data_IF_875595550748
#
_entry.id   IF_875595550748
#
_cell.length_a   1.000
_cell.length_b   1.000
_cell.length_c   1.000
_cell.angle_alpha   90.00
_cell.angle_beta   90.00
_cell.angle_gamma   90.00
#
_symmetry.space_group_name_H-M   'P 1'
#
loop_
_entity.id
_entity.type
_entity.pdbx_description
1 polymer ?
#
# COMPACT_ATOMS: atom_id res chain seq x y z
N UNK A 1 7.35 -4.56 -19.18
CA UNK A 1 6.44 -5.43 -20.15
C UNK A 1 6.30 -6.98 -19.90
N UNK A 2 7.20 -7.53 -19.32
CA UNK A 2 6.61 -9.00 -18.57
C UNK A 2 5.51 -9.16 -17.75
N UNK A 3 5.40 -8.36 -16.93
CA UNK A 3 4.32 -8.60 -15.65
C UNK A 3 2.48 -8.24 -16.23
N UNK A 4 2.74 -7.11 -17.64
CA UNK A 4 2.03 -6.46 -17.70
C UNK A 4 1.12 -7.58 -18.91
N UNK A 5 2.00 -8.44 -19.73
CA UNK A 5 1.89 -9.48 -21.15
C UNK A 5 0.85 -10.77 -19.78
N UNK A 6 1.76 -11.22 -18.84
CA UNK A 6 0.75 -12.08 -18.01
C UNK A 6 -0.70 -11.97 -17.56
N UNK A 7 -0.78 -10.56 -16.69
CA UNK A 7 -2.09 -9.65 -16.57
C UNK A 7 -3.24 -10.03 -17.96
N UNK A 8 -2.59 -9.18 -19.32
CA UNK A 8 -3.21 -9.27 -20.26
C UNK A 8 -3.54 -11.02 -20.75
N UNK A 9 -2.67 -11.56 -20.91
CA UNK A 9 -3.41 -13.00 -21.48
C UNK A 9 -4.29 -13.51 -20.15
N UNK A 10 -3.99 -13.78 -19.07
CA UNK A 10 -5.31 -13.92 -17.66
C UNK A 10 -5.98 -13.15 -18.29
N UNK A 11 -6.64 -11.51 -18.17
CA UNK A 11 -7.64 -11.26 -18.31
C UNK A 11 -8.20 -11.57 -19.96
N UNK A 12 -7.77 -12.00 -20.81
CA UNK A 12 -7.90 -12.02 -22.33
C UNK A 12 -8.89 -13.72 -22.08
N UNK A 13 -7.62 -14.53 -21.41
CA UNK A 13 -8.78 -15.79 -21.60
C UNK A 13 -9.79 -15.94 -20.54
N UNK A 14 -10.06 -15.32 -19.51
CA UNK A 14 -11.24 -15.65 -18.76
C UNK A 14 -12.32 -14.53 -19.05
N UNK A 15 -11.81 -13.72 -19.92
CA UNK A 15 -12.89 -12.99 -20.80
C UNK A 15 -13.63 -13.78 -22.01
N UNK A 16 -13.10 -14.68 -22.60
CA UNK A 16 -12.91 -15.41 -23.89
C UNK A 16 -14.00 -16.39 -23.26
N UNK A 17 -13.76 -17.17 -22.00
CA UNK A 17 -14.55 -17.81 -21.47
C UNK A 17 -15.51 -17.77 -20.68
N UNK A 18 -15.53 -16.75 -19.98
CA UNK A 18 -16.67 -15.97 -19.43
C UNK A 18 -17.94 -15.38 -20.50
N UNK A 19 -17.39 -15.03 -22.16
CA UNK A 19 -18.12 -14.47 -22.96
C UNK A 19 -18.57 -16.22 -23.68
N UNK A 20 -18.33 -16.97 -23.48
CA UNK A 20 -18.44 -18.35 -24.34
C UNK A 20 -19.53 -19.32 -23.75
N UNK A 21 -19.38 -19.08 -22.58
CA UNK A 21 -20.36 -19.60 -21.85
C UNK A 21 -21.43 -18.62 -21.00
N UNK A 22 -21.72 -17.46 -20.99
CA UNK A 22 -22.59 -16.92 -20.56
C UNK A 22 -23.39 -15.37 -21.39
N UNK A 23 -22.45 -15.84 -22.49
CA UNK A 23 -23.00 -14.36 -24.11
C UNK A 23 -21.91 -13.43 -23.63
N UNK A 24 -22.17 -12.14 -24.93
CA UNK A 24 -21.64 -10.84 -24.40
C UNK A 24 -22.24 -9.91 -23.89
N UNK A 25 -22.70 -9.31 -22.84
CA UNK A 25 -23.40 -8.32 -22.09
C UNK A 25 -23.15 -7.72 -21.39
N UNK A 26 -22.92 -6.12 -20.98
CA UNK A 26 -22.33 -5.54 -20.01
C UNK A 26 -23.16 -6.26 -18.73
N UNK A 27 -21.95 -5.94 -17.37
CA UNK A 27 -22.56 -6.28 -15.94
C UNK A 27 -23.69 -5.68 -15.76
N UNK A 28 -23.85 -4.44 -16.30
CA UNK A 28 -24.82 -3.33 -15.55
C UNK A 28 -25.54 -3.14 -16.73
N UNK A 29 -26.99 -2.59 -16.71
CA UNK A 29 -27.80 -2.02 -17.82
C UNK A 29 -27.11 -0.30 -17.42
N UNK A 30 -26.56 0.21 -18.29
CA UNK A 30 -26.21 1.79 -17.82
C UNK A 30 -27.33 2.28 -18.73
N UNK A 31 -28.21 3.48 -18.27
CA UNK A 31 -28.89 4.39 -18.80
C UNK A 31 -28.01 5.20 -19.74
N UNK A 32 -28.50 5.56 -20.46
CA UNK A 32 -28.67 6.79 -21.76
C UNK A 32 -28.16 8.17 -20.48
N UNK A 33 -26.72 8.10 -20.45
CA UNK A 33 -25.97 9.16 -20.00
C UNK A 33 -25.87 10.23 -20.25
N UNK A 34 -26.80 11.63 -20.06
CA UNK A 34 -27.01 13.09 -20.95
C UNK A 34 -26.13 13.71 -20.04
N UNK A 35 -24.66 14.24 -20.35
CA UNK A 35 -23.92 15.80 -19.29
C UNK A 35 -24.10 16.58 -20.32
N UNK A 36 -25.45 17.38 -19.91
CA UNK A 36 -25.55 18.72 -20.79
C UNK A 36 -25.34 19.62 -20.24
N UNK A 37 -25.30 19.79 -19.06
CA UNK A 37 -24.66 21.05 -18.51
C UNK A 37 -23.13 20.98 -17.47
N UNK A 38 -22.43 21.86 -17.99
CA UNK A 38 -20.84 22.03 -16.99
C UNK A 38 -21.22 22.49 -15.45
N UNK A 39 -22.70 22.55 -15.07
CA UNK A 39 -23.15 23.37 -13.34
C UNK A 39 -23.15 22.04 -12.78
N UNK A 40 -23.58 20.89 -13.40
CA UNK A 40 -23.51 19.94 -12.39
C UNK A 40 -22.56 19.12 -11.91
N UNK A 41 -21.42 19.57 -12.48
CA UNK A 41 -20.32 19.53 -12.17
C UNK A 41 -20.22 19.41 -10.45
N UNK A 42 -20.59 20.99 -10.02
CA UNK A 42 -20.63 21.19 -8.76
C UNK A 42 -21.40 20.24 -7.70
N UNK A 43 -22.72 19.73 -8.53
CA UNK A 43 -23.12 18.34 -8.21
C UNK A 43 -22.07 17.09 -6.89
N UNK A 44 -21.65 17.21 -8.69
CA UNK A 44 -20.70 16.02 -8.71
C UNK A 44 -19.52 16.48 -7.58
N UNK A 45 -19.20 17.71 -7.17
CA UNK A 45 -18.07 17.97 -6.47
C UNK A 45 -18.34 17.51 -4.83
N UNK A 46 -19.68 17.87 -4.96
CA UNK A 46 -20.47 17.67 -3.37
C UNK A 46 -20.70 15.67 -3.17
N UNK A 47 -21.38 15.19 -3.78
CA UNK A 47 -21.58 14.33 -4.08
C UNK A 47 -19.73 13.43 -3.37
N UNK A 48 -18.84 13.79 -4.48
CA UNK A 48 -17.34 13.20 -4.04
C UNK A 48 -17.30 13.64 -2.67
N UNK A 49 -17.19 14.58 -2.45
CA UNK A 49 -17.23 14.80 -0.46
C UNK A 49 -17.90 14.18 0.18
N UNK A 50 -19.37 13.76 -0.30
CA UNK A 50 -20.00 12.90 0.67
C UNK A 50 -19.55 11.61 0.60
N UNK A 51 -19.43 11.27 -0.36
CA UNK A 51 -18.59 9.50 -0.93
C UNK A 51 -17.54 9.48 -0.25
N UNK A 52 -16.36 10.55 0.05
CA UNK A 52 -15.29 10.21 0.75
C UNK A 52 -15.40 10.46 2.29
N UNK A 53 -16.74 11.04 3.20
CA UNK A 53 -16.74 10.52 4.22
C UNK A 53 -17.74 9.69 4.15
N UNK A 54 -19.18 9.02 3.64
CA UNK A 54 -19.26 7.19 3.55
C UNK A 54 -18.26 6.21 3.60
N UNK A 55 -16.67 6.54 2.82
CA UNK A 55 -15.95 5.82 2.79
C UNK A 55 -14.87 6.03 3.66
N UNK A 56 -14.73 7.05 4.57
CA UNK A 56 -14.35 6.67 5.95
C UNK A 56 -15.15 6.34 6.73
N UNK A 57 -16.16 6.25 7.21
CA UNK A 57 -17.40 5.78 7.92
C UNK A 57 -17.31 4.29 7.80
N UNK A 58 -17.04 3.59 6.57
CA UNK A 58 -17.28 2.39 6.07
C UNK A 58 -15.34 1.66 6.60
N UNK A 59 -14.46 2.28 6.16
CA UNK A 59 -13.30 1.71 6.93
C UNK A 59 -13.27 2.10 8.42
N UNK A 60 -13.83 3.28 8.67
CA UNK A 60 -14.19 3.17 10.43
C UNK A 60 -14.78 2.18 10.82
N UNK A 61 -16.14 1.98 10.27
CA UNK A 61 -16.67 0.57 11.01
C UNK A 61 -16.28 -0.68 10.51
N UNK A 62 -15.83 -1.26 9.86
CA UNK A 62 -14.89 -2.61 9.93
C UNK A 62 -13.61 -2.19 10.43
N UNK A 63 -12.84 -1.16 10.77
CA UNK A 63 -12.10 -1.17 11.29
C UNK A 63 -12.74 -1.69 13.22
N UNK A 64 -13.58 -1.02 13.59
CA UNK A 64 -14.25 -1.16 14.66
C UNK A 64 -14.90 -2.74 14.63
N UNK A 65 -15.46 -3.83 13.85
CA UNK A 65 -16.13 -4.71 13.99
C UNK A 65 -14.90 -5.21 13.95
N UNK A 66 -13.56 -5.08 13.10
CA UNK A 66 -12.61 -6.48 13.35
C UNK A 66 -12.02 -5.85 15.02
N UNK A 67 -11.67 -4.70 15.52
CA UNK A 67 -11.41 -4.73 16.49
C UNK A 67 -12.52 -5.60 18.17
N UNK A 68 -13.65 -5.17 17.42
CA UNK A 68 -14.54 -5.91 18.58
C UNK A 68 -14.93 -7.31 18.66
N UNK A 69 -15.02 -7.87 17.39
CA UNK A 69 -14.43 -9.58 17.26
C UNK A 69 -12.57 -10.14 17.80
N UNK A 70 -11.87 -9.10 17.52
CA UNK A 70 -10.93 -9.73 17.77
C UNK A 70 -10.57 -9.50 19.48
N UNK A 71 -11.32 -8.74 20.27
CA UNK A 71 -11.56 -8.69 21.54
C UNK A 71 -12.30 -9.73 22.19
N UNK A 72 -12.84 -10.62 21.49
CA UNK A 72 -14.08 -11.73 22.02
C UNK A 72 -13.20 -13.09 22.31
N UNK A 73 -13.14 -13.83 23.61
CA UNK A 73 -12.56 -14.21 24.31
C UNK A 73 -13.16 -16.31 23.52
N UNK A 74 -13.01 -15.71 22.16
CA UNK A 74 -14.26 -17.27 21.59
C UNK A 74 -12.83 -17.58 20.38
N UNK A 75 -13.16 -19.21 20.40
CA UNK A 75 -12.29 -19.49 18.74
C UNK A 75 -12.30 -19.16 17.52
N UNK A 76 -11.54 -18.68 16.64
CA UNK A 76 -11.01 -17.78 15.61
C UNK A 76 -11.92 -18.23 14.58
N UNK A 77 -12.33 -19.60 14.78
CA UNK A 77 -13.17 -20.46 13.40
C UNK A 77 -14.87 -20.12 13.85
N UNK A 78 -15.07 -20.28 15.15
CA UNK A 78 -16.55 -19.47 15.47
C UNK A 78 -16.68 -18.07 14.94
N UNK A 79 -16.32 -17.31 15.02
CA UNK A 79 -15.85 -15.78 14.52
C UNK A 79 -16.89 -14.99 13.77
N UNK A 80 -16.47 -16.35 12.26
CA UNK A 80 -17.28 -16.14 10.90
C UNK A 80 -18.76 -16.75 11.21
N UNK A 81 -18.96 -18.09 12.06
CA UNK A 81 -20.52 -18.16 12.46
C UNK A 81 -21.11 -17.08 12.63
N UNK A 82 -20.43 -16.58 13.99
CA UNK A 82 -21.60 -15.08 14.48
C UNK A 82 -21.69 -14.00 13.10
N UNK A 83 -20.54 -13.59 12.43
CA UNK A 83 -20.69 -12.59 11.22
C UNK A 83 -21.74 -13.09 10.63
N UNK A 84 -22.05 -14.34 9.91
CA UNK A 84 -23.36 -15.31 9.20
C UNK A 84 -24.58 -14.96 10.02
N UNK A 85 -24.54 -15.70 11.46
CA UNK A 85 -25.67 -15.73 11.88
C UNK A 85 -26.14 -13.71 12.04
N UNK A 86 -25.51 -12.82 12.22
CA UNK A 86 -25.67 -11.50 12.42
C UNK A 86 -26.34 -10.45 11.08
N UNK A 87 -25.72 -11.37 9.95
CA UNK A 87 -25.70 -10.92 8.44
C UNK A 87 -26.94 -11.48 8.16
N UNK A 88 -27.34 -13.18 8.58
CA UNK A 88 -28.92 -13.84 8.49
C UNK A 88 -29.98 -12.83 9.30
N UNK A 89 -29.73 -12.25 10.36
CA UNK A 89 -30.42 -11.72 10.90
C UNK A 89 -31.10 -10.47 10.44
N UNK A 90 -29.97 -9.50 9.99
CA UNK A 90 -30.86 -8.17 8.82
C UNK A 90 -31.10 -8.46 7.83
N UNK A 91 -30.99 -9.65 6.86
CA UNK A 91 -31.37 -9.89 6.04
C UNK A 91 -33.04 -10.53 6.13
N UNK A 92 -33.12 -10.83 7.39
CA UNK A 92 -34.79 -11.74 7.41
C UNK A 92 -35.65 -9.99 7.02
N UNK A 93 -35.67 -8.74 7.60
CA UNK A 93 -35.63 -7.77 7.69
C UNK A 93 -35.71 -7.13 6.17
N UNK A 94 -33.95 -6.80 5.81
CA UNK A 94 -33.42 -6.03 4.36
C UNK A 94 -32.95 -7.30 3.73
N UNK A 95 -33.71 -7.96 2.76
CA UNK A 95 -32.93 -8.68 1.86
C UNK A 95 -31.97 -8.26 0.49
N UNK A 96 -31.98 -7.03 0.40
CA UNK A 96 -31.49 -6.06 -0.60
C UNK A 96 -29.87 -5.90 -0.06
N UNK A 97 -29.47 -6.42 1.82
CA UNK A 97 -28.03 -6.68 1.61
C UNK A 97 -27.23 -7.75 1.65
N UNK A 98 -27.95 -8.81 0.74
CA UNK A 98 -27.46 -10.50 0.24
C UNK A 98 -26.97 -10.49 -0.80
N UNK A 99 -25.54 -11.13 -0.67
CA UNK A 99 -24.90 -11.16 -1.64
C UNK A 99 -23.88 -9.96 -2.11
N UNK A 100 -23.46 -9.66 -3.45
CA UNK A 100 -22.65 -8.81 -3.84
C UNK A 100 -23.34 -7.42 -4.15
N UNK A 101 -24.97 -7.43 -4.30
CA UNK A 101 -25.55 -5.56 -4.24
C UNK A 101 -26.14 -5.53 -5.97
N UNK A 102 -25.45 -6.47 -6.37
CA UNK A 102 -25.99 -6.15 -8.18
C UNK A 102 -27.18 -6.19 -8.52
N UNK A 103 -28.59 -6.73 -7.84
CA UNK A 103 -29.59 -6.51 -7.76
C UNK A 103 -29.95 -5.06 -7.53
N UNK A 104 -29.27 -4.63 -6.48
CA UNK A 104 -29.23 -3.35 -5.85
C UNK A 104 -29.25 -1.98 -7.03
N UNK A 105 -27.70 -2.29 -7.43
CA UNK A 105 -27.44 -1.43 -8.46
C UNK A 105 -27.98 -1.08 -9.42
N UNK A 106 -28.54 -2.67 -9.80
CA UNK A 106 -29.35 -2.55 -10.94
C UNK A 106 -30.12 -1.64 -10.90
N UNK A 107 -31.62 -1.96 -9.82
CA UNK A 107 -32.84 -1.07 -9.29
C UNK A 107 -32.22 0.22 -9.55
N UNK A 108 -31.34 1.00 -9.10
CA UNK A 108 -30.87 1.86 -9.09
C UNK A 108 -30.37 2.70 -10.44
N UNK A 109 -30.09 1.86 -11.14
CA UNK A 109 -29.34 2.37 -12.50
C UNK A 109 -30.29 2.23 -13.68
N UNK A 110 -31.37 1.71 -13.68
CA UNK A 110 -32.67 1.61 -13.88
C UNK A 110 -34.24 2.32 -13.18
N UNK A 111 -33.39 3.36 -12.47
CA UNK A 111 -34.18 4.52 -11.83
C UNK A 111 -35.72 3.69 -11.21
N UNK A 112 -35.56 2.58 -10.51
CA UNK A 112 -36.16 2.07 -9.83
C UNK A 112 -36.63 2.16 -8.67
N UNK A 113 -34.91 2.22 -7.49
CA UNK A 113 -34.65 2.10 -6.64
C UNK A 113 -35.40 3.46 -5.80
N UNK A 114 -36.33 3.37 -5.22
CA UNK A 114 -36.55 4.55 -4.00
C UNK A 114 -35.63 4.64 -2.97
N UNK A 115 -35.72 6.36 -2.39
CA UNK A 115 -34.93 6.86 -1.80
C UNK A 115 -34.76 6.54 -0.65
N UNK A 116 -35.57 6.22 0.25
CA UNK A 116 -36.16 5.35 1.59
C UNK A 116 -35.21 3.96 1.34
N UNK A 117 -35.23 3.42 0.16
CA UNK A 117 -35.03 2.27 0.40
C UNK A 117 -33.79 2.21 -0.11
N UNK A 118 -32.66 3.57 -0.68
CA UNK A 118 -31.31 3.65 -0.72
C UNK A 118 -30.81 3.72 0.03
N UNK A 119 -31.29 5.06 1.36
CA UNK A 119 -30.66 5.33 2.53
C UNK A 119 -30.94 3.53 3.67
N UNK A 120 -31.74 3.33 3.47
CA UNK A 120 -31.29 2.24 4.33
C UNK A 120 -30.28 1.00 4.06
N UNK A 121 -30.51 1.13 2.55
CA UNK A 121 -29.50 0.21 2.16
C UNK A 121 -28.27 0.08 1.99
N UNK A 122 -28.08 2.36 2.23
CA UNK A 122 -26.63 2.65 2.07
C UNK A 122 -26.10 1.97 4.18
N UNK A 123 -27.09 2.04 4.85
CA UNK A 123 -26.59 2.07 6.33
C UNK A 123 -26.63 0.55 6.71
N UNK A 124 -27.58 -0.21 5.86
CA UNK A 124 -27.69 -1.54 6.21
C UNK A 124 -26.36 -2.63 5.55
N UNK A 125 -26.40 -1.84 4.57
CA UNK A 125 -25.59 -2.98 3.69
C UNK A 125 -23.52 -2.22 4.52
N UNK A 126 -23.68 -1.42 4.71
CA UNK A 126 -22.44 -0.82 5.47
C UNK A 126 -22.13 -1.76 6.91
N UNK A 127 -23.34 -1.78 7.42
CA UNK A 127 -22.79 -2.27 8.41
C UNK A 127 -22.66 -4.30 8.58
N UNK A 128 -23.91 -4.94 7.68
CA UNK A 128 -23.54 -5.92 7.24
C UNK A 128 -22.13 -6.50 6.57
N UNK A 129 -22.00 -5.74 6.00
CA UNK A 129 -20.50 -5.88 5.25
C UNK A 129 -18.94 -5.81 6.21
N UNK A 130 -19.68 -4.60 7.60
CA UNK A 130 -18.63 -4.45 7.87
C UNK A 130 -18.56 -5.87 9.60
N UNK A 131 -19.53 -6.40 9.92
CA UNK A 131 -19.78 -7.42 10.31
C UNK A 131 -19.23 -8.43 10.05
N UNK A 132 -19.58 -9.12 8.54
CA UNK A 132 -19.02 -9.90 8.12
C UNK A 132 -17.12 -9.73 7.79
N UNK A 133 -16.60 -8.79 7.27
CA UNK A 133 -15.36 -8.64 7.07
C UNK A 133 -14.31 -8.85 8.46
N UNK A 134 -15.18 -7.70 9.82
CA UNK A 134 -14.84 -7.96 11.11
C UNK A 134 -14.65 -9.45 11.74
N UNK A 135 -15.86 -10.45 11.28
CA UNK A 135 -15.95 -11.49 11.94
C UNK A 135 -14.51 -12.76 11.09
N UNK A 136 -14.00 -12.11 10.31
CA UNK A 136 -12.76 -12.79 9.63
C UNK A 136 -12.85 -13.62 8.53
N UNK A 137 -14.47 -13.34 8.09
CA UNK A 137 -15.02 -13.80 6.87
C UNK A 137 -14.11 -13.48 5.52
N UNK A 138 -13.71 -14.16 4.73
CA UNK A 138 -12.86 -13.94 3.50
C UNK A 138 -14.07 -13.27 2.36
N UNK A 139 -13.65 -11.87 2.20
CA UNK A 139 -14.32 -10.89 1.03
C UNK A 139 -13.60 -9.74 0.53
N UNK A 140 -14.03 -8.95 -0.12
CA UNK A 140 -13.94 -7.92 -0.78
C UNK A 140 -14.90 -6.63 -0.17
N UNK A 141 -14.26 -5.20 -0.31
CA UNK A 141 -14.47 -4.40 -0.03
C UNK A 141 -15.30 -3.98 -1.22
N UNK A 142 -14.82 -3.99 -2.59
CA UNK A 142 -14.99 -3.20 -3.87
C UNK A 142 -16.74 -3.34 -4.17
N UNK A 143 -17.28 -4.34 -4.29
CA UNK A 143 -18.38 -4.34 -4.47
C UNK A 143 -19.73 -4.09 -3.58
N UNK A 144 -19.47 -4.55 -2.32
CA UNK A 144 -20.03 -3.11 -1.24
C UNK A 144 -19.75 -2.22 -1.97
N UNK A 145 -18.40 -1.43 -1.80
CA UNK A 145 -18.39 0.12 -2.14
C UNK A 145 -19.07 0.69 -3.18
N UNK A 146 -19.14 -0.34 -4.67
CA UNK A 146 -20.39 0.39 -5.64
C UNK A 146 -21.90 0.32 -5.07
N UNK A 147 -22.18 -0.74 -4.16
CA UNK A 147 -24.05 -0.63 -3.80
C UNK A 147 -23.52 0.87 -3.15
N UNK A 148 -22.66 1.04 -2.20
CA UNK A 148 -22.64 2.28 -1.05
C UNK A 148 -22.44 3.74 -1.95
N UNK A 149 -21.88 3.50 -3.32
CA UNK A 149 -21.97 4.55 -4.00
C UNK A 149 -23.14 4.79 -5.02
N UNK A 150 -23.72 3.36 -5.54
CA UNK A 150 -25.44 3.78 -5.99
C UNK A 150 -26.25 4.26 -5.10
N UNK A 151 -26.50 3.67 -3.96
CA UNK A 151 -27.64 4.22 -2.88
C UNK A 151 -27.07 5.65 -2.51
N UNK A 152 -25.50 6.29 -2.39
CA UNK A 152 -25.43 7.03 -2.15
C UNK A 152 -25.98 8.29 -3.46
N UNK A 153 -25.57 7.83 -4.33
CA UNK A 153 -25.82 8.88 -5.85
C UNK A 153 -27.36 9.12 -5.38
N UNK A 154 -27.95 8.03 -5.54
CA UNK A 154 -29.48 8.32 -5.63
C UNK A 154 -30.28 9.15 -4.31
N UNK A 155 -29.42 8.76 -3.07
CA UNK A 155 -29.94 9.82 -2.02
C UNK A 155 -29.43 11.43 -2.09
N UNK A 156 -28.31 11.27 -2.56
CA UNK A 156 -28.10 13.12 -3.07
C UNK A 156 -28.64 13.31 -4.16
N UNK A 157 -29.17 13.00 -5.12
CA UNK A 157 -29.99 13.29 -6.61
C UNK A 157 -31.81 13.66 -5.85
N UNK A 158 -32.26 12.81 -5.27
CA UNK A 158 -33.42 12.71 -4.90
C UNK A 158 -33.44 13.51 -3.69
N UNK A 159 -32.63 13.62 -3.05
CA UNK A 159 -32.55 15.10 -1.89
C UNK A 159 -32.83 16.22 -2.09
N UNK A 160 -31.79 16.83 -3.61
CA UNK A 160 -31.57 17.80 -4.26
C UNK A 160 -32.71 18.14 -5.07
N UNK A 161 -33.71 17.24 -5.87
CA UNK A 161 -34.75 16.96 -6.31
C UNK A 161 -36.24 17.47 -5.18
N UNK A 162 -35.89 17.32 -4.47
CA UNK A 162 -36.98 17.48 -3.18
C UNK A 162 -37.42 18.74 -3.07
N UNK A 163 -35.64 19.33 -2.56
CA UNK A 163 -35.76 20.83 -2.45
C UNK A 163 -35.54 21.64 -3.61
N UNK A 164 -34.53 21.59 -4.27
CA UNK A 164 -34.71 22.14 -5.82
C UNK A 164 -35.63 21.37 -7.32
N UNK A 165 -36.96 21.45 -6.96
CA UNK A 165 -37.56 20.05 -8.15
C UNK A 165 -37.09 20.70 -9.63
N UNK A 166 -36.82 21.89 -9.72
CA UNK A 166 -36.55 22.35 -11.03
C UNK A 166 -35.15 21.94 -11.47
N UNK A 167 -33.97 21.32 -10.47
CA UNK A 167 -33.29 20.69 -11.62
C UNK A 167 -32.88 19.08 -12.46
N UNK A 168 -34.38 18.51 -11.90
CA UNK A 168 -34.72 17.57 -12.59
C UNK A 168 -33.59 16.45 -12.79
N UNK A 169 -32.86 16.45 -11.34
CA UNK A 169 -31.66 15.56 -11.53
C UNK A 169 -32.32 14.20 -11.83
N UNK A 170 -31.31 13.37 -12.90
CA UNK A 170 -31.97 12.05 -13.23
C UNK A 170 -31.15 10.90 -12.59
N UNK A 171 -31.89 10.47 -11.34
CA UNK A 171 -31.27 9.12 -10.27
C UNK A 171 -30.43 8.15 -10.53
N UNK A 172 -30.81 7.85 -11.50
CA UNK A 172 -29.75 6.51 -12.56
C UNK A 172 -28.53 6.86 -12.95
N UNK A 173 -28.11 7.82 -13.02
CA UNK A 173 -26.98 8.92 -13.31
C UNK A 173 -25.80 9.25 -12.38
N UNK A 174 -26.92 9.90 -10.98
CA UNK A 174 -25.83 9.48 -10.00
C UNK A 174 -25.46 9.00 -9.17
N UNK A 175 -26.50 7.98 -9.51
CA UNK A 175 -25.93 6.13 -9.01
C UNK A 175 -24.88 5.76 -9.62
N UNK A 176 -24.60 5.71 -10.87
CA UNK A 176 -23.44 5.24 -11.48
C UNK A 176 -22.09 6.27 -11.40
N UNK A 177 -22.46 7.36 -11.38
CA UNK A 177 -21.30 8.38 -10.87
C UNK A 177 -20.75 7.92 -9.50
N UNK A 178 -21.82 7.99 -8.08
CA UNK A 178 -21.42 7.35 -7.01
C UNK A 178 -20.56 6.16 -6.44
N UNK A 179 -21.40 5.10 -7.70
CA UNK A 179 -20.55 3.99 -7.68
C UNK A 179 -18.79 4.26 -7.54
N UNK A 180 -18.41 5.03 -8.80
CA UNK A 180 -17.45 4.80 -8.67
C UNK A 180 -16.76 6.23 -7.93
N UNK A 181 -17.57 6.84 -6.97
CA UNK A 181 -16.52 8.34 -6.29
C UNK A 181 -16.72 7.09 -4.97
N UNK A 182 -17.35 6.78 -4.31
CA UNK A 182 -17.11 5.49 -3.25
C UNK A 182 -16.03 4.68 -3.26
N UNK A 183 -16.18 3.82 -4.73
CA UNK A 183 -14.85 3.03 -4.72
C UNK A 183 -13.27 4.15 -4.29
N UNK A 184 -13.61 4.95 -5.31
CA UNK A 184 -12.10 5.62 -5.52
C UNK A 184 -11.93 6.16 -4.12
N UNK A 185 -12.44 6.81 -3.28
CA UNK A 185 -12.46 7.04 -2.08
C UNK A 185 -12.21 5.87 -1.01
N UNK A 186 -12.34 4.56 -1.14
CA UNK A 186 -12.56 3.68 -0.42
C UNK A 186 -11.05 2.65 -0.70
N UNK A 187 -10.58 3.09 -1.86
CA UNK A 187 -9.24 2.09 -1.90
C UNK A 187 -8.24 3.29 -2.38
N UNK A 188 -8.42 4.10 -2.66
CA UNK A 188 -7.26 5.58 -3.01
C UNK A 188 -7.23 5.15 -4.55
N UNK A 189 -7.88 4.34 -5.48
CA UNK A 189 -7.12 4.63 -6.57
C UNK A 189 -8.16 4.86 -7.75
N UNK A 190 -8.80 6.66 -7.78
CA UNK A 190 -9.63 7.15 -8.96
C UNK A 190 -9.28 6.65 -10.47
N UNK A 191 -8.62 6.44 -10.62
CA UNK A 191 -8.30 6.24 -12.22
C UNK A 191 -8.91 4.97 -12.28
N UNK A 192 -8.47 3.69 -11.65
CA UNK A 192 -8.95 2.38 -11.63
C UNK A 192 -10.54 2.20 -11.44
N UNK A 193 -10.80 3.52 -10.42
CA UNK A 193 -12.60 3.43 -9.75
C UNK A 193 -13.25 3.58 -11.54
N UNK A 194 -12.90 4.83 -11.63
CA UNK A 194 -13.27 5.54 -13.32
C UNK A 194 -13.57 4.60 -14.55
N UNK A 195 -12.12 3.54 -14.65
CA UNK A 195 -11.99 3.09 -15.49
C UNK A 195 -13.23 1.60 -15.78
N UNK A 196 -13.21 1.49 -14.62
CA UNK A 196 -13.92 0.22 -14.07
C UNK A 196 -15.08 -0.06 -13.86
N UNK A 197 -15.92 1.62 -13.60
CA UNK A 197 -17.39 1.72 -13.59
C UNK A 197 -17.01 2.21 -15.37
N UNK A 198 -16.39 2.56 -16.08
CA UNK A 198 -16.59 2.84 -17.54
C UNK A 198 -16.73 1.58 -18.16
N UNK A 199 -16.11 0.01 -17.97
CA UNK A 199 -15.53 -0.88 -18.62
C UNK A 199 -17.07 -1.53 -18.16
N UNK A 200 -17.71 -1.56 -16.84
CA UNK A 200 -19.17 -2.27 -16.66
C UNK A 200 -20.16 -1.59 -17.30
N UNK A 201 -20.35 -0.10 -17.71
CA UNK A 201 -21.36 0.27 -18.15
C UNK A 201 -20.77 0.85 -20.04
N UNK A 202 -19.91 0.67 -20.43
CA UNK A 202 -19.73 1.11 -21.76
C UNK A 202 -20.10 2.59 -22.29
N UNK A 203 -20.00 3.52 -21.50
CA UNK A 203 -20.45 4.87 -21.54
C UNK A 203 -19.66 6.23 -21.30
N UNK A 204 -18.92 6.57 -22.21
CA UNK A 204 -17.86 7.24 -22.56
C UNK A 204 -18.14 8.88 -21.42
N UNK A 205 -19.52 9.05 -22.12
CA UNK A 205 -19.58 10.05 -21.20
C UNK A 205 -19.68 10.37 -20.04
N UNK A 206 -19.92 9.46 -18.90
CA UNK A 206 -19.28 9.53 -17.87
C UNK A 206 -18.14 10.02 -16.71
N UNK A 207 -16.99 9.51 -18.01
CA UNK A 207 -15.86 9.83 -17.03
C UNK A 207 -15.38 11.15 -16.59
N UNK A 208 -15.93 12.30 -17.28
CA UNK A 208 -15.59 13.34 -16.88
C UNK A 208 -16.22 13.60 -15.59
N UNK A 209 -17.66 13.83 -15.06
CA UNK A 209 -18.32 13.55 -14.08
C UNK A 209 -17.92 12.91 -13.03
N UNK A 210 -17.01 11.78 -13.40
CA UNK A 210 -17.00 10.39 -12.55
C UNK A 210 -15.46 11.29 -11.81
N UNK A 211 -14.77 11.31 -12.88
CA UNK A 211 -13.11 11.77 -12.64
C UNK A 211 -13.34 13.40 -11.80
N UNK A 212 -14.00 13.83 -11.73
CA UNK A 212 -14.41 14.83 -10.55
C UNK A 212 -14.54 14.53 -9.06
N UNK A 213 -16.29 13.72 -9.03
CA UNK A 213 -16.17 13.04 -7.75
C UNK A 213 -15.30 11.84 -7.38
N UNK A 214 -14.49 11.03 -8.23
CA UNK A 214 -13.34 10.24 -7.79
C UNK A 214 -12.21 11.20 -7.16
N UNK A 215 -11.78 12.41 -7.81
CA UNK A 215 -10.75 12.90 -7.08
C UNK A 215 -11.67 13.54 -5.53
N UNK A 216 -11.89 14.43 -5.87
CA UNK A 216 -12.93 14.70 -4.36
C UNK A 216 -13.23 13.57 -3.41
N UNK A 217 -13.95 12.87 -3.56
CA UNK A 217 -13.60 11.51 -2.89
C UNK A 217 -12.41 11.23 -2.33
N UNK A 218 -11.60 10.87 -3.39
CA UNK A 218 -9.57 10.32 -2.57
C UNK A 218 -9.10 11.76 -1.88
N UNK A 219 -9.51 12.77 -2.07
CA UNK A 219 -9.06 13.41 -1.34
C UNK A 219 -9.54 13.78 0.15
N UNK A 220 -10.54 13.54 0.16
CA UNK A 220 -11.31 14.08 1.45
C UNK A 220 -10.76 13.08 2.22
N UNK A 221 -10.48 11.59 1.75
CA UNK A 221 -10.27 10.09 2.71
C UNK A 221 -8.32 10.64 2.52
N UNK A 222 -7.89 10.56 2.13
CA UNK A 222 -6.33 11.55 1.98
C UNK A 222 -6.22 12.21 2.88
N UNK A 223 -6.70 13.55 2.84
CA UNK A 223 -6.88 14.64 3.75
C UNK A 223 -7.00 13.92 5.28
N UNK A 224 -7.90 13.37 5.62
CA UNK A 224 -8.77 13.32 6.31
C UNK A 224 -7.64 11.83 7.06
N UNK A 225 -8.03 10.74 6.62
CA UNK A 225 -6.90 9.54 6.96
C UNK A 225 -5.66 9.41 6.57
N UNK A 226 -5.43 9.76 5.70
CA UNK A 226 -3.90 9.58 4.95
C UNK A 226 -3.74 8.02 4.08
N UNK A 227 -4.46 7.50 4.95
CA UNK A 227 -4.53 5.97 3.90
C UNK A 227 -6.09 5.27 3.37
N UNK A 228 -5.80 4.30 2.29
CA UNK A 228 -6.46 3.44 2.32
C UNK A 228 -7.52 2.53 3.20
N UNK A 229 -8.22 1.84 3.02
CA UNK A 229 -9.00 0.70 3.88
C UNK A 229 -7.78 -0.43 3.64
N UNK A 230 -7.14 -0.86 2.76
CA UNK A 230 -6.12 -1.82 2.39
C UNK A 230 -4.53 -1.49 3.11
N UNK A 231 -3.99 -0.01 2.55
CA UNK A 231 -2.92 0.18 3.63
C UNK A 231 -3.39 0.24 5.20
N UNK A 232 -4.42 0.67 5.71
CA UNK A 232 -4.82 0.66 6.98
C UNK A 232 -4.97 -0.51 7.56
N UNK A 233 -5.11 -1.73 7.21
CA UNK A 233 -4.94 -3.17 7.85
C UNK A 233 -3.70 -3.87 7.58
N UNK A 234 -2.70 -3.19 6.78
CA UNK A 234 -1.42 -3.68 6.58
C UNK A 234 -0.45 -2.85 7.68
N UNK A 235 -0.61 -1.51 7.76
CA UNK A 235 0.09 -1.10 8.62
C UNK A 235 -0.06 -1.29 10.26
N UNK A 236 -1.20 -1.67 10.48
CA UNK A 236 -1.85 -2.63 12.15
C UNK A 236 -1.35 -4.21 12.25
N UNK A 237 -0.95 -4.40 10.73
CA UNK A 237 -0.39 -5.41 11.19
C UNK A 237 1.54 -5.45 11.86
N UNK A 238 1.68 -4.16 11.48
CA UNK A 238 3.08 -3.97 12.24
C UNK A 238 4.30 -3.74 10.53
N UNK A 239 3.33 -4.24 9.09
CA UNK A 239 4.06 -3.64 7.77
C UNK A 239 4.02 -2.68 7.57
N UNK A 240 5.50 -2.27 7.31
CA UNK A 240 6.00 -1.51 6.70
C UNK A 240 5.70 -0.92 5.00
N UNK A 241 5.26 0.30 4.64
CA UNK A 241 4.65 0.36 3.70
C UNK A 241 5.85 1.48 3.07
N UNK A 242 5.92 1.23 1.94
CA UNK A 242 7.42 1.87 1.45
C UNK A 242 6.00 2.84 0.08
N UNK A 243 5.32 4.03 0.06
CA UNK A 243 4.88 4.57 -1.15
C UNK A 243 5.66 4.82 -2.31
N UNK A 244 5.26 4.57 -3.70
CA UNK A 244 6.38 4.78 -4.49
C UNK A 244 6.49 6.35 -4.66
N UNK A 245 6.30 7.43 -3.68
CA UNK A 245 6.95 8.64 -3.81
C UNK A 245 7.92 8.60 -2.62
N UNK A 246 8.25 7.81 -1.90
CA UNK A 246 9.57 7.71 -1.04
C UNK A 246 10.78 7.02 -1.52
N UNK A 247 10.15 5.75 -3.18
CA UNK A 247 11.17 5.69 -3.97
C UNK A 247 11.86 6.61 -4.45
N UNK A 248 11.27 8.12 -4.65
CA UNK A 248 12.29 9.34 -5.06
C UNK A 248 13.22 9.96 -3.97
N UNK A 249 12.86 9.33 -3.16
CA UNK A 249 14.07 9.85 -1.68
C UNK A 249 15.01 8.94 -1.71
N UNK A 250 14.68 7.72 -1.72
CA UNK A 250 15.88 6.65 -1.99
C UNK A 250 16.70 6.50 -3.21
N UNK A 251 16.03 7.45 -4.35
CA UNK A 251 16.88 6.83 -5.60
C UNK A 251 17.58 8.47 -5.42
N UNK A 252 17.18 9.28 -4.96
CA UNK A 252 17.85 10.66 -4.45
C UNK A 252 19.03 11.15 -3.73
N UNK A 253 19.56 10.13 -3.17
CA UNK A 253 20.27 10.43 -1.96
C UNK A 253 21.57 9.15 -2.93
N UNK A 254 22.78 10.04 -3.21
CA UNK A 254 23.76 9.48 -3.38
C UNK A 254 24.62 8.72 -2.02
N UNK A 255 25.05 7.60 -2.15
CA UNK A 255 25.95 6.83 -1.34
C UNK A 255 27.33 8.03 -0.49
N UNK A 256 27.39 8.71 -1.28
CA UNK A 256 28.88 9.73 -1.09
C UNK A 256 28.29 11.00 -0.07
N UNK A 257 27.24 10.70 0.02
CA UNK A 257 26.81 12.20 1.27
C UNK A 257 26.25 11.11 2.16
N UNK A 258 26.07 9.78 2.33
CA UNK A 258 25.89 8.84 3.28
C UNK A 258 26.97 8.18 3.71
N UNK A 259 28.20 7.73 3.42
CA UNK A 259 29.04 7.15 3.94
C UNK A 259 30.22 7.83 4.79
N UNK A 260 30.37 6.49 5.64
CA UNK A 260 31.43 7.12 6.67
C UNK A 260 33.03 7.53 5.90
N UNK A 261 33.77 8.27 6.13
CA UNK A 261 34.73 8.31 5.61
C UNK A 261 36.10 8.10 6.52
N UNK A 262 35.71 8.06 7.66
CA UNK A 262 36.58 8.18 9.14
C UNK A 262 36.55 6.13 8.95
N UNK A 263 37.11 5.64 8.61
CA UNK A 263 36.51 3.95 8.88
C UNK A 263 38.10 3.46 9.29
N UNK A 264 38.02 2.49 10.61
CA UNK A 264 39.27 1.74 10.76
C UNK A 264 39.32 0.59 9.51
N UNK A 265 40.61 0.46 9.24
CA UNK A 265 40.69 -0.34 8.08
C UNK A 265 41.50 -1.58 8.69
N UNK A 266 42.19 -2.33 8.18
CA UNK A 266 43.07 -3.25 7.84
C UNK A 266 43.84 -3.85 6.75
N UNK A 267 45.50 -4.35 6.87
CA UNK A 267 45.73 -4.41 6.17
C UNK A 267 46.21 -6.16 5.86
N UNK A 268 46.46 -7.31 4.86
CA UNK A 268 46.58 -8.07 4.37
C UNK A 268 47.80 -8.78 5.14
N UNK A 269 48.60 -8.16 5.31
CA UNK A 269 49.94 -8.13 6.18
C UNK A 269 50.05 -8.04 8.13
N UNK A 270 48.49 -7.77 8.10
CA UNK A 270 48.52 -6.83 9.67
C UNK A 270 48.61 -8.49 10.64
N UNK A 271 48.72 -9.02 11.78
CA UNK A 271 48.92 -9.82 12.51
C UNK A 271 47.10 -9.64 13.21
N UNK A 272 47.03 -11.02 13.74
CA UNK A 272 45.08 -11.36 14.31
C UNK A 272 45.35 -10.66 15.23
N UNK A 273 46.65 -10.36 16.03
CA UNK A 273 46.22 -9.48 17.59
C UNK A 273 46.32 -7.98 17.16
N UNK A 274 46.89 -7.60 16.18
CA UNK A 274 46.16 -5.90 15.83
C UNK A 274 44.83 -6.07 15.56
N UNK A 275 44.45 -7.41 15.07
CA UNK A 275 43.09 -6.93 14.46
C UNK A 275 42.17 -7.44 15.86
N UNK A 276 42.64 -8.25 16.64
CA UNK A 276 41.84 -8.00 17.70
C UNK A 276 41.79 -7.33 18.68
N UNK A 277 42.76 -6.34 19.02
CA UNK A 277 43.08 -5.01 19.73
C UNK A 277 41.65 -4.04 19.39
N UNK A 278 41.82 -4.08 17.87
CA UNK A 278 41.12 -2.99 17.04
C UNK A 278 39.26 -3.58 16.72
N UNK A 279 38.82 -4.72 17.21
CA UNK A 279 37.84 -5.06 17.34
C UNK A 279 37.75 -5.19 18.72
N UNK A 280 38.31 -5.06 19.87
CA UNK A 280 37.99 -5.06 21.01
C UNK A 280 37.66 -3.76 21.09
N UNK A 281 38.14 -2.88 20.90
CA UNK A 281 38.23 -1.18 21.48
C UNK A 281 36.68 -0.55 20.05
N UNK A 282 36.78 -1.00 18.77
CA UNK A 282 35.95 -0.71 18.31
C UNK A 282 34.02 -0.95 18.53
N UNK A 283 33.42 0.20 18.33
CA UNK A 283 31.88 -0.13 18.93
C UNK A 283 31.22 -0.86 17.54
N UNK A 284 32.04 -1.31 16.25
CA UNK A 284 31.21 -1.44 15.28
C UNK A 284 32.43 -2.64 14.37
N UNK A 285 32.50 -3.74 15.03
CA UNK A 285 34.04 -4.75 14.65
C UNK A 285 33.97 -5.34 13.04
N UNK A 286 33.83 -4.44 12.18
CA UNK A 286 33.81 -4.81 10.97
C UNK A 286 34.61 -3.97 9.93
N UNK A 287 35.68 -4.81 9.68
CA UNK A 287 37.00 -4.13 8.92
C UNK A 287 37.03 -4.04 7.35
N UNK A 288 37.37 -3.35 6.68
CA UNK A 288 37.27 -3.68 5.56
C UNK A 288 39.04 -3.96 5.40
N UNK A 289 39.42 -4.83 4.76
CA UNK A 289 40.60 -5.44 4.49
C UNK A 289 41.38 -4.70 3.47
N UNK A 290 42.45 -3.90 2.88
CA UNK A 290 42.74 -3.37 2.16
C UNK A 290 44.51 -3.89 1.82
N UNK A 291 44.64 -3.83 0.32
CA UNK A 291 46.35 -4.45 0.04
C UNK A 291 46.73 -3.12 0.01
N UNK A 292 48.36 -2.84 -0.15
CA UNK A 292 49.10 -1.71 -0.30
C UNK A 292 48.56 -0.24 -1.37
N UNK A 293 48.30 -0.92 -2.27
CA UNK A 293 47.08 0.23 -3.26
C UNK A 293 45.92 0.56 -2.35
N UNK A 294 45.03 0.35 -1.39
CA UNK A 294 43.98 0.55 -1.06
C UNK A 294 42.82 0.11 -1.78
N UNK A 295 43.02 -1.19 -2.36
CA UNK A 295 41.97 -1.51 -3.07
C UNK A 295 41.52 -3.09 -1.97
N UNK A 296 40.07 -3.10 -2.04
CA UNK A 296 39.54 -4.39 -0.93
C UNK A 296 39.92 -5.69 -1.43
N UNK A 297 40.77 -6.46 -0.26
CA UNK A 297 40.45 -7.54 -0.84
C UNK A 297 40.26 -8.65 0.20
N UNK A 298 39.60 -8.43 1.18
CA UNK A 298 38.79 -8.70 1.92
C UNK A 298 38.11 -7.82 2.91
N UNK A 299 37.03 -8.67 4.27
CA UNK A 299 36.19 -8.08 5.12
C UNK A 299 36.96 -8.89 5.93
N UNK A 300 36.50 -8.44 7.72
CA UNK A 300 37.24 -9.47 8.37
C UNK A 300 35.83 -8.63 9.88
N UNK A 301 35.39 -9.62 9.97
CA UNK A 301 34.08 -9.53 11.01
C UNK A 301 34.55 -10.44 12.80
N UNK A 302 33.59 -10.12 13.65
CA UNK A 302 34.04 -10.44 14.72
C UNK A 302 33.79 -11.79 14.71
N UNK A 303 32.92 -11.81 13.80
CA UNK A 303 32.34 -13.52 13.52
C UNK A 303 33.24 -14.74 13.10
N UNK A 304 34.50 -14.12 12.38
CA UNK A 304 35.59 -14.52 11.85
C UNK A 304 36.73 -14.67 12.89
N UNK A 305 36.56 -13.72 13.70
CA UNK A 305 37.58 -14.04 14.66
C UNK A 305 37.49 -14.83 16.09
N UNK A 306 36.03 -15.24 16.07
CA UNK A 306 35.40 -15.71 17.23
C UNK A 306 36.14 -17.42 17.71
N UNK A 307 36.57 -17.73 16.78
CA UNK A 307 37.20 -19.61 16.94
C UNK A 307 38.98 -18.65 17.70
N UNK A 308 39.19 -17.73 17.22
CA UNK A 308 40.66 -17.51 17.72
C UNK A 308 40.56 -16.35 18.95
N UNK A 309 39.53 -15.50 19.69
CA UNK A 309 38.77 -15.38 20.76
C UNK A 309 38.91 -16.70 21.67
N UNK A 310 38.33 -18.20 21.97
CA UNK A 310 38.02 -19.13 22.50
C UNK A 310 39.63 -19.81 22.99
N UNK A 311 40.29 -19.71 21.44
CA UNK A 311 41.66 -20.39 22.40
C UNK A 311 43.04 -19.47 21.56
N UNK A 312 42.94 -18.88 22.51
CA UNK A 312 44.47 -17.88 22.83
C UNK A 312 45.88 -18.35 22.23
N UNK A 313 45.85 -19.57 22.42
CA UNK A 313 47.39 -20.65 21.55
C UNK A 313 47.12 -20.05 20.26
N UNK A 314 46.13 -19.56 19.31
CA UNK A 314 46.36 -19.49 17.94
C UNK A 314 46.22 -18.11 17.67
N UNK A 315 46.77 -17.44 18.52
CA UNK A 315 47.15 -15.94 18.64
C UNK A 315 49.09 -15.74 18.66
N UNK A 316 49.49 -17.03 18.61
CA UNK A 316 50.80 -16.73 19.51
C UNK A 316 51.81 -17.53 17.82
N UNK A 317 51.14 -18.71 17.49
CA UNK A 317 51.47 -19.27 15.89
C UNK A 317 51.50 -18.30 15.07
N UNK A 318 52.85 -18.89 13.72
CA UNK A 318 53.17 -18.06 12.80
C UNK A 318 52.73 -18.72 11.67
N UNK A 319 51.92 -18.31 10.60
CA UNK A 319 51.85 -16.95 9.76
C UNK A 319 50.59 -16.92 10.70
N UNK A 320 49.66 -16.59 11.65
CA UNK A 320 48.52 -15.62 11.61
C UNK A 320 48.49 -14.13 11.10
N UNK A 321 48.14 -14.04 9.84
CA UNK A 321 47.90 -12.76 9.34
C UNK A 321 46.33 -13.00 9.06
N UNK A 322 46.03 -11.42 9.28
CA UNK A 322 44.57 -11.27 8.74
C UNK A 322 43.85 -11.75 7.15
N UNK A 323 44.69 -11.76 6.46
CA UNK A 323 45.15 -12.75 5.27
C UNK A 323 44.53 -13.99 5.57
N UNK A 324 45.06 -14.74 6.40
CA UNK A 324 44.36 -15.82 6.49
C UNK A 324 42.55 -16.36 7.14
N UNK A 325 42.29 -15.66 7.76
CA UNK A 325 40.78 -15.23 8.26
C UNK A 325 39.83 -14.60 7.23
N UNK A 326 39.77 -13.66 6.83
CA UNK A 326 39.22 -12.69 6.47
C UNK A 326 38.19 -13.24 5.44
N UNK A 327 36.84 -12.75 5.05
CA UNK A 327 36.04 -13.33 4.34
C UNK A 327 36.36 -12.77 3.00
N UNK A 328 36.93 -13.44 1.51
CA UNK A 328 36.54 -13.04 0.56
C UNK A 328 35.30 -13.08 -0.55
N UNK A 329 34.28 -13.45 0.16
CA UNK A 329 33.22 -12.89 -0.58
C UNK A 329 32.89 -11.07 -0.65
N UNK A 330 33.55 -10.50 -1.39
CA UNK A 330 33.31 -8.71 -1.40
C UNK A 330 32.20 -8.86 -1.71
N UNK A 331 31.24 -8.07 -0.65
CA UNK A 331 29.90 -7.52 -1.03
C UNK A 331 30.22 -5.92 -0.90
N UNK A 332 30.49 -4.75 -2.07
CA UNK A 332 30.74 -3.42 -2.08
C UNK A 332 29.46 -3.11 -2.95
N UNK A 333 29.84 -1.63 -2.58
CA UNK A 333 28.66 -1.14 -4.00
C UNK A 333 29.43 0.41 -4.84
N UNK A 334 29.44 0.70 -5.81
CA UNK A 334 30.01 1.54 -6.42
C UNK A 334 29.80 2.84 -5.49
N UNK A 335 30.71 4.31 -5.67
CA UNK A 335 30.49 5.42 -5.34
C UNK A 335 29.36 5.74 -5.61
N UNK A 336 28.99 5.83 -6.87
CA UNK A 336 28.20 6.28 -7.81
C UNK A 336 26.43 6.05 -7.62
N UNK A 337 26.15 4.79 -6.90
CA UNK A 337 25.45 4.30 -6.59
C UNK A 337 24.35 5.19 -5.40
N UNK A 338 23.55 4.86 -5.20
CA UNK A 338 22.28 5.61 -4.53
C UNK A 338 21.69 4.75 -3.52
N UNK A 339 21.18 5.54 -2.26
CA UNK A 339 20.56 4.72 -0.97
C UNK A 339 20.13 3.68 -0.96
N UNK A 340 18.81 3.73 -2.55
CA UNK A 340 18.04 2.45 -2.42
C UNK A 340 18.90 0.94 -2.94
N UNK A 341 19.85 1.77 -3.88
CA UNK A 341 20.51 0.49 -4.32
C UNK A 341 21.15 -0.46 -2.81
N UNK A 342 21.81 0.41 -2.16
CA UNK A 342 22.64 -0.05 -0.76
C UNK A 342 21.81 -0.59 -0.42
N UNK A 343 20.53 -0.20 -0.42
CA UNK A 343 19.72 -0.69 1.02
C UNK A 343 18.99 -2.34 0.30
N UNK A 344 18.88 -2.49 -0.74
CA UNK A 344 18.23 -3.23 -1.53
C UNK A 344 19.46 -4.43 -1.33
N UNK A 345 21.15 -4.27 -1.21
CA UNK A 345 22.24 -5.05 -1.36
C UNK A 345 22.16 -5.60 -0.05
N UNK A 346 21.86 -4.87 1.29
CA UNK A 346 21.86 -5.36 2.44
C UNK A 346 20.62 -6.38 2.90
N UNK A 347 19.32 -5.70 2.21
CA UNK A 347 18.23 -7.06 2.33
C UNK A 347 18.63 -8.20 1.42
N UNK A 348 19.13 -8.58 0.12
CA UNK A 348 19.67 -9.47 -0.75
C UNK A 348 20.90 -10.66 -0.05
N UNK A 349 21.77 -9.58 0.59
CA UNK A 349 23.42 -10.45 1.24
C UNK A 349 22.89 -10.71 2.53
N UNK A 350 21.82 -10.05 3.37
CA UNK A 350 22.17 -10.26 4.86
C UNK A 350 23.26 -9.70 5.91
N UNK A 351 24.04 -8.93 5.03
CA UNK A 351 25.52 -8.30 5.65
C UNK A 351 24.78 -6.98 6.36
N UNK A 352 25.41 -6.74 7.34
CA UNK A 352 25.21 -5.22 8.10
C UNK A 352 25.98 -4.18 7.41
N UNK A 353 27.17 -4.20 7.26
CA UNK A 353 28.16 -3.63 6.37
C UNK A 353 28.65 -3.57 5.56
N UNK A 354 28.70 -2.81 4.18
CA UNK A 354 29.25 -2.73 2.84
C UNK A 354 30.69 -1.46 3.01
N UNK A 355 31.28 -1.28 1.90
CA UNK A 355 32.42 -1.27 1.61
C UNK A 355 31.99 0.12 0.18
N UNK A 356 31.94 0.98 0.11
CA UNK A 356 32.05 1.95 -0.63
C UNK A 356 33.02 1.99 -1.52
N UNK A 357 33.03 1.23 -2.78
CA UNK A 357 34.53 1.53 -3.41
C UNK A 357 34.58 2.28 -4.88
N UNK A 358 35.23 3.30 -5.67
CA UNK A 358 35.70 3.74 -6.79
C UNK A 358 35.92 2.41 -7.85
N UNK A 359 35.70 2.61 -9.16
CA UNK A 359 35.99 2.15 -10.03
C UNK A 359 37.44 1.60 -10.36
N UNK A 360 38.50 1.77 -8.90
CA UNK A 360 39.34 0.78 -9.43
C UNK A 360 39.45 0.06 -8.07
N UNK A 361 38.55 -0.15 -7.44
CA UNK A 361 38.20 -0.99 -6.35
C UNK A 361 38.76 -0.47 -4.96
N UNK A 362 38.98 0.66 -5.00
CA UNK A 362 39.53 1.50 -3.69
C UNK A 362 38.37 1.87 -2.93
N UNK A 363 38.84 1.35 -1.32
CA UNK A 363 38.02 2.02 -0.62
C UNK A 363 37.71 3.42 -0.53
N UNK A 364 36.70 3.92 -0.94
CA UNK A 364 35.94 5.88 -0.39
C UNK A 364 35.55 5.51 1.11
N UNK A 365 34.65 4.63 1.39
CA UNK A 365 33.89 4.70 2.42
C UNK A 365 33.05 3.64 3.24
N UNK A 366 32.68 3.39 3.96
CA UNK A 366 31.91 2.23 4.81
C UNK A 366 30.13 2.89 5.06
N UNK A 367 29.38 2.21 4.63
CA UNK A 367 27.96 1.87 5.16
C UNK A 367 27.85 1.09 6.02
N UNK A 368 27.25 1.50 7.09
CA UNK A 368 26.33 0.22 8.20
C UNK A 368 25.13 0.10 7.96
N UNK A 369 24.44 -0.77 7.65
CA UNK A 369 22.55 -0.80 7.62
C UNK A 369 22.26 -0.01 8.38
N UNK A 370 22.57 -0.03 9.81
CA UNK A 370 22.05 0.41 11.14
C UNK A 370 21.80 2.12 10.52
N UNK A 371 22.64 2.48 9.64
CA UNK A 371 22.95 4.34 9.55
C UNK A 371 22.06 4.68 8.22
N UNK A 372 21.97 3.90 7.58
CA UNK A 372 21.43 3.68 6.09
C UNK A 372 20.27 3.76 6.62
N UNK A 373 19.47 2.87 7.68
CA UNK A 373 17.94 2.77 7.92
C UNK A 373 17.67 4.23 8.80
N UNK A 374 18.78 4.66 9.58
CA UNK A 374 18.38 5.43 10.02
C UNK A 374 18.44 6.84 9.08
N UNK A 375 19.31 7.07 8.10
CA UNK A 375 19.65 8.09 7.38
C UNK A 375 18.02 8.14 6.71
N UNK A 376 17.32 7.71 5.98
CA UNK A 376 15.99 6.59 5.47
C UNK A 376 15.43 7.24 6.17
N UNK A 377 14.96 7.01 7.43
CA UNK A 377 14.15 7.15 8.52
C UNK A 377 14.36 9.03 8.52
N UNK A 378 15.23 9.45 8.76
CA UNK A 378 15.55 11.05 9.11
C UNK A 378 14.76 11.64 7.62
N UNK A 379 15.40 11.24 6.59
CA UNK A 379 14.72 11.86 5.43
C UNK A 379 13.16 11.49 4.63
N UNK A 380 12.87 10.47 5.42
CA UNK A 380 11.54 10.45 5.56
C UNK A 380 10.84 11.41 6.54
N UNK A 381 11.55 11.57 7.39
CA UNK A 381 10.73 12.44 8.44
C UNK A 381 10.88 14.00 7.99
N UNK A 382 11.96 14.09 7.35
CA UNK A 382 11.50 16.03 6.72
C UNK A 382 10.95 15.49 5.85
N UNK A 383 10.72 14.81 4.91
CA UNK A 383 9.90 14.84 4.09
C UNK A 383 8.29 15.01 4.35
N UNK A 384 7.91 14.17 5.13
CA UNK A 384 7.31 14.18 6.07
C UNK A 384 6.30 15.19 6.92
N UNK A 385 7.76 16.15 7.16
CA UNK A 385 7.13 17.15 8.04
C UNK A 385 6.98 18.38 7.19
N UNK A 386 8.04 18.52 5.87
CA UNK A 386 7.31 19.32 4.82
C UNK A 386 6.12 18.88 4.35
N UNK A 387 5.65 17.94 4.21
CA UNK A 387 4.31 17.83 4.19
C UNK A 387 3.06 17.70 4.95
N UNK A 388 3.21 17.55 6.30
CA UNK A 388 2.07 17.75 7.56
C UNK A 388 2.66 19.04 8.58
N UNK A 389 2.55 20.05 7.44
CA UNK A 389 1.47 21.04 8.47
C UNK A 389 0.23 20.59 8.71
N UNK A 390 -0.17 19.61 9.41
CA UNK A 390 -1.44 20.12 10.12
C UNK A 390 -1.55 19.39 11.58
N UNK A 391 -2.47 20.18 12.53
CA UNK A 391 -2.31 20.61 13.21
C UNK A 391 -3.16 18.85 14.17
N UNK A 392 -2.46 18.98 15.17
CA UNK A 392 -3.05 17.63 16.36
C UNK A 392 -4.76 17.76 16.42
#
# INVERSE_FOLDING_TARGET
>A
ISYISHIIVASVTTSALSKFFWGDFPTFDAPHFTFNNFEELIIFFILGILAGLVSLAFATMIKTTENIFDKLPIQEWIKPGIGGLLLGLIALKIPGVMGVGYETINLGLTGVLALDLALLLLVAKMVATSLCLGSGMSGGIFAPSLVLGATLGISVSSGLNMIFPELALPHNQYALVGMGTVVAGTTLAPITAVLTVFELTYSYKIILPMMVGCITSTLVVRLLNGCSIYESKLLRQGLNIIRGHDESVLVNVAVIEVMETDFDSLKTSDSLKTAADMALNSRFPHFPVLNDNGCLEGILTLRDMRDYFKNPEYLEDLPNTVATVMARTLVSVPKESNLKETLMTFEKTGVSFIPVVDEANRVEGIIKSIDAFKIFREKRHKNRILSMNIKD
#
